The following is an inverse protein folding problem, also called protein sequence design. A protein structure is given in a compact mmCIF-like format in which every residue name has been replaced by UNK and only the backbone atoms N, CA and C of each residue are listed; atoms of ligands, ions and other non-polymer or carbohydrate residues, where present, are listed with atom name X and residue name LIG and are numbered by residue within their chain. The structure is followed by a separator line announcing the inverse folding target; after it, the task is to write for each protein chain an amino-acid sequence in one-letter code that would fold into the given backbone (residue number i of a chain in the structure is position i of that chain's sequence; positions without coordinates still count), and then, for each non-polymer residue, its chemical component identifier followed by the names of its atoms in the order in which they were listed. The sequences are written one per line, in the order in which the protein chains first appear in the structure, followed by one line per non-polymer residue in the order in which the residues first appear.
data_IF_982059391432
#
_entry.id   IF_982059391432
#
_cell.length_a   1.000
_cell.length_b   1.000
_cell.length_c   1.000
_cell.angle_alpha   90.00
_cell.angle_beta   90.00
_cell.angle_gamma   90.00
#
_symmetry.space_group_name_H-M   'P 1'
#
loop_
_entity.id
_entity.type
_entity.pdbx_description
1 polymer ?
#
# COMPACT_ATOMS: atom_id res chain seq x y z
N UNK A 1 -13.88 2.31 -27.10
CA UNK A 1 -12.92 1.99 -25.78
C UNK A 1 -12.54 2.95 -25.07
N UNK A 2 -12.03 2.55 -23.62
CA UNK A 2 -11.11 4.02 -22.60
C UNK A 2 -9.99 3.38 -22.32
N UNK A 3 -9.22 4.56 -21.73
CA UNK A 3 -7.93 3.83 -20.85
C UNK A 3 -7.50 2.97 -20.08
N UNK A 4 -8.68 2.31 -19.36
CA UNK A 4 -8.64 1.39 -18.19
C UNK A 4 -9.75 0.19 -19.09
N UNK A 5 -10.47 0.13 -20.04
CA UNK A 5 -11.29 -1.18 -20.49
C UNK A 5 -10.02 -1.99 -20.74
N UNK A 6 -10.61 -2.89 -20.72
CA UNK A 6 -10.04 -4.57 -21.01
C UNK A 6 -10.81 -4.88 -22.60
N UNK A 7 -10.04 -5.20 -23.89
CA UNK A 7 -10.68 -5.40 -24.65
C UNK A 7 -12.02 -6.04 -24.48
N UNK A 8 -11.97 -7.42 -24.18
CA UNK A 8 -12.87 -8.43 -23.65
C UNK A 8 -13.93 -7.63 -23.03
N UNK A 9 -14.28 -7.11 -22.16
CA UNK A 9 -14.75 -6.26 -21.13
C UNK A 9 -14.64 -5.32 -21.27
N UNK A 10 -15.07 -4.26 -21.77
CA UNK A 10 -15.83 -3.17 -21.73
C UNK A 10 -16.20 -2.45 -20.92
N UNK A 11 -16.10 -1.69 -19.57
CA UNK A 11 -16.47 -1.10 -18.76
C UNK A 11 -18.22 -0.93 -18.84
N UNK A 12 -19.19 -1.71 -19.58
CA UNK A 12 -20.59 -1.18 -20.21
C UNK A 12 -21.44 -1.39 -18.74
N UNK A 13 -22.12 -0.17 -18.59
CA UNK A 13 -23.05 -0.02 -17.46
C UNK A 13 -22.85 -0.59 -16.01
N UNK A 14 -22.02 0.49 -15.80
CA UNK A 14 -21.79 1.29 -14.39
C UNK A 14 -22.76 2.69 -14.39
N UNK A 15 -23.12 2.15 -13.01
CA UNK A 15 -24.49 4.00 -13.00
C UNK A 15 -23.16 4.96 -12.97
N UNK A 16 -22.64 6.08 -13.51
CA UNK A 16 -22.41 7.09 -13.22
C UNK A 16 -21.68 7.32 -14.72
N UNK A 17 -21.54 6.90 -15.83
CA UNK A 17 -21.92 7.45 -17.37
C UNK A 17 -20.83 8.32 -17.59
N UNK A 18 -21.18 9.58 -16.93
CA UNK A 18 -20.83 11.17 -17.20
C UNK A 18 -18.98 11.21 -16.45
N UNK A 19 -18.65 10.31 -16.09
CA UNK A 19 -17.04 10.19 -15.71
C UNK A 19 -15.95 9.15 -16.21
N UNK A 20 -15.28 9.90 -16.29
CA UNK A 20 -13.79 10.01 -16.92
C UNK A 20 -12.44 9.15 -15.76
N UNK A 21 -13.00 9.63 -14.51
CA UNK A 21 -11.82 9.66 -12.91
C UNK A 21 -13.30 9.04 -12.56
N UNK A 22 -13.58 7.62 -12.48
CA UNK A 22 -14.22 6.99 -11.34
C UNK A 22 -13.96 6.69 -10.15
N UNK A 23 -14.49 6.62 -9.21
CA UNK A 23 -14.14 6.11 -7.82
C UNK A 23 -13.65 4.27 -7.81
N UNK A 24 -12.68 4.14 -6.73
CA UNK A 24 -11.82 2.79 -7.18
C UNK A 24 -13.40 1.71 -6.86
N UNK A 25 -13.91 1.61 -6.02
CA UNK A 25 -15.39 0.66 -6.42
C UNK A 25 -15.74 0.32 -7.40
N UNK A 26 -16.14 1.27 -8.36
CA UNK A 26 -16.46 1.00 -9.92
C UNK A 26 -15.34 -0.18 -10.42
N UNK A 27 -13.96 0.45 -10.46
CA UNK A 27 -13.04 -0.64 -11.18
C UNK A 27 -12.98 -1.60 -10.50
N UNK A 28 -13.30 -2.14 -8.76
CA UNK A 28 -13.07 -2.90 -8.18
C UNK A 28 -14.43 -3.44 -8.72
N UNK A 29 -15.94 -3.48 -8.53
CA UNK A 29 -16.80 -4.19 -9.03
C UNK A 29 -16.55 -4.66 -10.20
N UNK A 30 -16.43 -4.29 -11.43
CA UNK A 30 -15.83 -4.88 -12.79
C UNK A 30 -15.17 -5.49 -12.89
N UNK A 31 -14.14 -5.50 -11.75
CA UNK A 31 -12.78 -6.93 -11.70
C UNK A 31 -13.18 -7.56 -11.34
N UNK A 32 -14.51 -7.88 -10.35
CA UNK A 32 -14.90 -8.80 -9.54
C UNK A 32 -15.85 -9.77 -10.57
N UNK A 33 -16.40 -8.54 -11.78
CA UNK A 33 -17.71 -9.16 -12.27
C UNK A 33 -16.91 -10.01 -13.47
N UNK A 34 -15.22 -9.52 -14.11
CA UNK A 34 -14.78 -9.86 -14.71
C UNK A 34 -14.13 -11.49 -14.72
N UNK A 35 -13.92 -11.05 -13.40
CA UNK A 35 -13.10 -12.47 -12.65
C UNK A 35 -13.70 -13.58 -12.07
N UNK A 36 -15.48 -13.57 -12.23
CA UNK A 36 -16.36 -14.40 -11.74
C UNK A 36 -16.22 -16.20 -12.86
N UNK A 37 -16.19 -15.80 -13.63
CA UNK A 37 -15.84 -16.86 -14.48
C UNK A 37 -14.45 -18.03 -14.85
N UNK A 38 -13.64 -17.39 -14.17
CA UNK A 38 -12.29 -17.68 -13.55
C UNK A 38 -12.13 -18.47 -12.00
N UNK A 39 -12.84 -18.27 -11.34
CA UNK A 39 -13.44 -18.36 -9.67
C UNK A 39 -12.79 -19.94 -9.69
N UNK A 40 -13.47 -20.71 -10.44
CA UNK A 40 -13.35 -22.36 -10.51
C UNK A 40 -11.91 -22.47 -10.67
N UNK A 41 -10.93 -21.64 -10.95
CA UNK A 41 -9.67 -21.67 -10.95
C UNK A 41 -8.60 -20.98 -9.85
N UNK A 42 -9.20 -20.10 -8.95
CA UNK A 42 -8.54 -19.39 -8.39
C UNK A 42 -8.90 -20.17 -6.73
N UNK A 43 -7.52 -20.06 -6.42
CA UNK A 43 -7.29 -20.62 -5.25
C UNK A 43 -7.41 -19.65 -3.93
N UNK A 44 -8.27 -18.90 -3.29
CA UNK A 44 -8.13 -17.97 -2.26
C UNK A 44 -7.71 -18.67 -1.23
N UNK A 45 -7.00 -17.78 -0.03
CA UNK A 45 -6.27 -17.97 0.76
C UNK A 45 -5.03 -19.27 0.53
N UNK A 46 -4.29 -19.17 -0.52
CA UNK A 46 -3.09 -19.96 -0.90
C UNK A 46 -1.99 -19.35 -0.97
N UNK A 47 -0.98 -18.87 -0.08
CA UNK A 47 -0.07 -17.95 -0.16
C UNK A 47 0.87 -19.02 -0.74
N UNK A 48 2.07 -17.81 -1.77
CA UNK A 48 3.01 -19.10 -2.48
C UNK A 48 4.08 -19.06 -1.76
N UNK A 49 4.93 -20.12 -0.94
CA UNK A 49 5.79 -20.14 -0.09
C UNK A 49 7.45 -20.41 -1.17
N UNK A 50 6.74 -21.07 -2.50
CA UNK A 50 7.74 -21.86 -2.98
C UNK A 50 7.88 -21.76 -4.43
N UNK A 51 8.61 -21.51 -5.26
CA UNK A 51 8.66 -21.49 -6.53
C UNK A 51 10.03 -22.05 -7.22
N UNK A 52 10.21 -23.17 -7.13
CA UNK A 52 11.89 -23.94 -7.84
C UNK A 52 11.48 -24.89 -9.15
N UNK A 53 12.45 -24.90 -10.03
CA UNK A 53 12.45 -25.88 -11.27
C UNK A 53 12.57 -27.09 -10.90
N UNK A 54 11.86 -27.71 -11.19
CA UNK A 54 12.00 -29.40 -11.30
C UNK A 54 12.00 -29.77 -12.43
N UNK A 55 13.28 -30.57 -12.67
CA UNK A 55 13.42 -30.76 -14.52
C UNK A 55 13.50 -30.16 -15.14
N UNK A 56 12.31 -30.04 -15.92
CA UNK A 56 11.07 -30.00 -17.33
C UNK A 56 9.89 -28.68 -16.70
N UNK A 57 9.31 -29.13 -15.25
CA UNK A 57 8.60 -28.17 -14.92
C UNK A 57 8.61 -27.55 -13.76
N UNK A 58 8.03 -26.43 -13.14
CA UNK A 58 7.80 -25.66 -12.12
C UNK A 58 6.72 -26.18 -11.51
N UNK A 59 7.54 -26.20 -9.71
CA UNK A 59 6.97 -26.68 -8.82
C UNK A 59 6.70 -25.28 -7.93
N UNK A 60 5.20 -25.71 -7.35
CA UNK A 60 5.34 -24.35 -6.41
C UNK A 60 4.68 -24.88 -5.11
N UNK A 61 4.92 -24.41 -3.91
CA UNK A 61 4.78 -24.81 -2.74
C UNK A 61 3.76 -23.70 -2.06
N UNK A 62 2.46 -24.48 -1.84
CA UNK A 62 1.44 -23.15 -1.48
C UNK A 62 0.72 -23.19 -0.21
N UNK A 63 0.60 -22.21 0.84
CA UNK A 63 0.79 -22.72 2.29
C UNK A 63 -0.62 -21.79 2.42
N UNK A 64 -1.51 -22.42 3.26
CA UNK A 64 -2.99 -21.53 3.50
C UNK A 64 -2.60 -20.15 5.05
N UNK A 65 -3.32 -19.24 4.62
CA UNK A 65 -2.63 -17.89 5.68
C UNK A 65 -2.71 -18.59 7.60
N UNK A 66 -2.82 -19.63 7.79
CA UNK A 66 -3.10 -20.43 9.23
C UNK A 66 -1.70 -21.31 9.29
N UNK A 67 -1.27 -21.70 8.00
CA UNK A 67 0.17 -22.72 7.55
C UNK A 67 -0.19 -23.94 8.13
N UNK A 68 -1.46 -24.57 8.50
CA UNK A 68 -1.97 -25.76 8.64
C UNK A 68 -1.76 -26.69 7.64
N UNK A 69 -2.05 -26.07 6.51
CA UNK A 69 -2.05 -26.86 4.84
C UNK A 69 -0.83 -26.18 4.28
N UNK A 70 -0.32 -27.27 3.39
CA UNK A 70 0.98 -26.99 2.33
C UNK A 70 0.64 -28.13 1.84
N UNK A 71 0.77 -27.85 0.26
CA UNK A 71 0.36 -28.29 -1.21
C UNK A 71 1.36 -28.07 -2.04
N UNK A 72 2.23 -29.04 -2.95
CA UNK A 72 2.74 -29.08 -3.93
C UNK A 72 1.72 -28.96 -5.09
N UNK A 73 2.57 -28.05 -6.30
CA UNK A 73 2.09 -28.29 -7.87
C UNK A 73 2.75 -28.09 -8.63
N UNK A 74 2.33 -28.57 -10.03
CA UNK A 74 3.40 -29.03 -11.08
C UNK A 74 2.84 -28.46 -11.79
N UNK A 75 3.39 -27.13 -13.12
CA UNK A 75 3.39 -26.52 -14.00
C UNK A 75 4.14 -26.71 -15.12
N UNK A 76 3.88 -26.69 -16.28
CA UNK A 76 4.83 -26.39 -16.96
C UNK A 76 5.44 -24.74 -17.71
N UNK A 77 4.57 -24.01 -17.36
CA UNK A 77 4.77 -22.84 -17.70
C UNK A 77 4.40 -21.58 -15.88
N UNK A 78 4.61 -21.03 -15.62
CA UNK A 78 4.42 -20.05 -14.83
C UNK A 78 4.61 -18.37 -14.89
N UNK A 79 3.38 -17.78 -14.17
CA UNK A 79 2.62 -16.30 -14.48
C UNK A 79 3.18 -15.88 -13.16
N UNK A 80 3.93 -14.55 -13.00
CA UNK A 80 4.28 -14.09 -11.80
C UNK A 80 3.40 -12.63 -11.57
N UNK A 81 2.17 -12.90 -11.16
CA UNK A 81 1.55 -11.76 -11.15
C UNK A 81 1.31 -11.10 -9.78
N UNK A 82 2.06 -11.19 -8.68
CA UNK A 82 2.12 -10.67 -7.30
C UNK A 82 1.78 -9.34 -7.16
N UNK A 83 2.41 -8.25 -8.64
CA UNK A 83 2.44 -6.93 -8.08
C UNK A 83 3.60 -6.40 -7.67
N UNK A 84 3.76 -4.72 -7.64
CA UNK A 84 4.97 -4.84 -7.30
C UNK A 84 4.83 -3.25 -5.53
N UNK A 85 3.29 -2.82 -5.94
CA UNK A 85 3.09 -1.45 -4.85
C UNK A 85 2.72 -2.44 -3.19
N UNK A 86 3.79 -3.25 -2.98
CA UNK A 86 4.01 -3.72 -2.09
C UNK A 86 5.05 -3.84 -0.81
N UNK A 87 6.08 -3.57 -0.87
CA UNK A 87 7.47 -4.24 0.25
C UNK A 87 7.63 -1.86 0.21
N UNK A 88 7.58 -1.42 1.01
CA UNK A 88 7.81 -0.32 1.72
C UNK A 88 9.35 -0.04 1.32
N UNK A 89 9.48 1.17 0.49
CA UNK A 89 10.65 1.59 0.10
C UNK A 89 11.05 2.77 1.09
N UNK A 90 11.88 2.18 2.29
CA UNK A 90 11.89 3.28 3.06
C UNK A 90 13.56 3.59 3.71
N UNK A 91 14.00 4.53 3.31
CA UNK A 91 15.23 5.44 3.58
C UNK A 91 15.65 5.13 4.73
N UNK A 92 17.37 4.97 5.22
CA UNK A 92 17.53 4.74 6.65
C UNK A 92 17.67 6.13 7.24
N UNK A 93 17.62 7.21 6.52
CA UNK A 93 17.40 8.22 7.47
C UNK A 93 16.24 8.38 8.58
N UNK A 94 15.20 7.51 7.72
CA UNK A 94 13.39 7.81 8.11
C UNK A 94 13.76 6.86 9.55
N UNK A 95 14.26 5.88 9.37
CA UNK A 95 14.64 5.11 10.79
C UNK A 95 15.36 5.21 12.09
N UNK A 96 15.99 6.78 11.34
CA UNK A 96 16.10 7.74 12.96
C UNK A 96 15.04 8.64 12.99
N UNK A 97 13.98 8.94 12.42
CA UNK A 97 13.01 9.50 12.92
C UNK A 97 12.15 8.69 13.98
N UNK A 98 11.99 9.56 15.22
CA UNK A 98 11.21 9.34 15.90
C UNK A 98 9.96 9.84 16.53
N UNK A 99 9.35 10.90 15.63
CA UNK A 99 7.92 11.88 15.43
C UNK A 99 7.09 10.43 15.03
N UNK A 100 5.87 10.79 14.82
CA UNK A 100 4.84 9.82 14.29
C UNK A 100 5.42 9.82 12.31
N UNK A 101 5.47 9.04 11.99
CA UNK A 101 5.33 8.40 10.02
C UNK A 101 4.46 7.71 9.59
N UNK A 102 4.23 7.60 8.49
CA UNK A 102 3.53 5.86 7.59
C UNK A 102 4.37 6.06 6.59
N UNK A 103 4.24 5.08 5.66
CA UNK A 103 4.25 5.03 4.35
C UNK A 103 3.47 4.53 3.35
N UNK A 104 2.87 5.52 2.03
CA UNK A 104 1.84 5.50 1.40
C UNK A 104 1.19 4.23 1.57
N UNK A 105 1.73 3.39 1.23
CA UNK A 105 0.96 1.38 1.38
C UNK A 105 0.15 2.00 2.71
N UNK A 106 -0.05 2.35 4.14
CA UNK A 106 -0.58 2.12 4.97
C UNK A 106 -1.34 3.71 5.13
N UNK A 107 -1.38 4.59 4.30
CA UNK A 107 -2.46 5.94 4.51
C UNK A 107 -3.96 4.98 3.58
N UNK A 108 -4.67 5.69 4.44
CA UNK A 108 -6.51 5.20 4.29
C UNK A 108 -7.33 5.95 4.03
N UNK A 109 -7.18 7.16 4.78
CA UNK A 109 -8.39 8.37 4.97
C UNK A 109 -7.53 10.09 5.02
N UNK A 110 -8.04 11.09 4.24
CA UNK A 110 -7.25 12.04 4.44
C UNK A 110 -7.85 12.70 5.83
N UNK A 111 -9.38 12.39 5.89
CA UNK A 111 -9.92 12.90 7.53
C UNK A 111 -8.90 12.84 9.01
N UNK A 112 -8.02 11.79 9.06
CA UNK A 112 -7.01 11.38 9.76
C UNK A 112 -5.85 12.06 10.32
N UNK A 113 -5.53 13.11 8.95
CA UNK A 113 -5.00 14.53 9.16
C UNK A 113 -5.73 15.84 9.19
N UNK A 114 -6.63 15.60 9.78
CA UNK A 114 -7.73 16.79 10.33
C UNK A 114 -6.77 18.18 11.12
N UNK A 115 -6.48 19.00 10.68
CA UNK A 115 -5.71 20.29 11.67
C UNK A 115 -3.98 19.98 12.15
N UNK A 116 -3.77 19.02 11.39
CA UNK A 116 -2.19 18.91 11.50
C UNK A 116 -1.54 19.02 10.59
N UNK A 117 -0.16 19.55 10.93
CA UNK A 117 1.14 20.09 10.05
C UNK A 117 1.73 18.68 9.44
N UNK A 118 1.39 18.61 8.18
CA UNK A 118 1.81 17.19 7.98
C UNK A 118 3.47 17.19 7.12
N UNK A 119 3.98 16.20 6.49
CA UNK A 119 4.97 16.24 5.89
C UNK A 119 5.18 15.21 4.87
N UNK A 120 4.70 15.46 3.31
CA UNK A 120 4.48 14.57 2.36
C UNK A 120 5.88 14.35 1.99
N UNK A 121 6.73 13.48 1.79
CA UNK A 121 8.06 13.26 1.64
C UNK A 121 7.70 11.98 -0.08
N UNK A 122 8.46 12.79 -0.95
CA UNK A 122 8.27 12.16 -2.25
C UNK A 122 6.85 12.60 -3.45
N UNK A 123 7.16 13.50 -4.14
CA UNK A 123 6.54 14.05 -5.54
C UNK A 123 5.87 13.07 -6.75
N UNK A 124 6.18 11.70 -6.14
CA UNK A 124 5.77 10.37 -7.51
C UNK A 124 3.94 10.66 -7.42
N UNK A 125 3.38 9.63 -7.87
CA UNK A 125 2.52 9.49 -7.95
C UNK A 125 1.51 9.23 -7.01
N UNK A 126 1.95 8.66 -5.47
CA UNK A 126 1.67 8.68 -4.89
C UNK A 126 1.62 9.77 -3.62
N UNK A 127 2.28 10.87 -3.74
CA UNK A 127 2.45 12.03 -3.09
C UNK A 127 1.93 12.90 -3.81
N UNK A 128 1.60 13.61 -5.01
CA UNK A 128 0.71 13.98 -6.15
C UNK A 128 -0.99 13.74 -5.14
N UNK A 129 -0.99 13.00 -5.35
CA UNK A 129 -2.40 12.22 -5.56
C UNK A 129 -3.04 12.05 -3.70
N UNK A 130 -2.17 11.38 -2.85
CA UNK A 130 -2.24 12.06 -1.16
C UNK A 130 -2.34 13.62 -0.68
N UNK A 131 -1.70 14.36 -1.48
CA UNK A 131 -1.60 15.63 -1.27
C UNK A 131 -2.59 16.18 -1.65
N UNK A 132 -3.39 15.85 -3.08
CA UNK A 132 -4.77 16.51 -3.58
C UNK A 132 -5.90 16.31 -2.67
N UNK A 133 -5.56 14.95 -1.51
CA UNK A 133 -7.07 14.60 -0.68
C UNK A 133 -6.60 15.22 0.51
N UNK A 134 -5.09 15.54 0.90
CA UNK A 134 -4.95 15.62 2.79
C UNK A 134 -4.85 17.44 2.21
N UNK A 135 -4.93 17.76 1.66
CA UNK A 135 -5.13 19.53 1.40
C UNK A 135 -6.39 20.07 1.72
N UNK A 136 -7.01 19.55 1.57
CA UNK A 136 -8.87 19.67 2.27
C UNK A 136 -9.06 19.81 3.95
N UNK A 137 -8.03 18.88 4.82
CA UNK A 137 -8.36 19.10 5.82
C UNK A 137 -6.99 19.06 7.28
N UNK A 138 -5.61 18.85 6.32
CA UNK A 138 -4.43 19.59 6.80
C UNK A 138 -4.40 21.25 7.29
N UNK A 139 -4.07 21.29 8.46
CA UNK A 139 -3.54 23.10 8.79
C UNK A 139 -2.47 23.47 7.79
N UNK A 140 -1.84 22.55 7.95
CA UNK A 140 0.11 23.36 7.25
C UNK A 140 0.57 21.43 6.62
N UNK A 141 0.56 21.41 5.28
CA UNK A 141 1.49 20.33 4.48
C UNK A 141 2.92 21.28 4.08
N UNK A 142 3.83 20.37 4.48
CA UNK A 142 5.23 20.20 3.88
C UNK A 142 4.92 19.13 2.67
N UNK A 143 5.14 20.01 1.26
CA UNK A 143 5.04 19.11 0.27
C UNK A 143 7.05 18.91 -0.56
N UNK A 144 7.34 17.76 -0.15
CA UNK A 144 9.00 17.53 0.32
C UNK A 144 9.28 16.27 -0.92
N UNK A 145 10.00 17.25 -1.81
CA UNK A 145 10.55 16.50 -3.51
C UNK A 145 11.75 17.20 -4.18
N UNK A 146 11.90 16.34 -5.05
CA UNK A 146 12.95 16.91 -6.12
C UNK A 146 12.87 18.27 -6.98
N UNK A 147 12.23 18.70 -6.95
CA UNK A 147 11.70 19.73 -7.65
C UNK A 147 10.78 20.78 -7.47
N UNK A 148 11.04 21.74 -5.90
CA UNK A 148 10.48 22.60 -5.27
C UNK A 148 9.58 23.67 -6.08
N UNK A 149 8.47 24.24 -6.33
CA UNK A 149 8.41 25.38 -7.13
C UNK A 149 8.01 25.22 -8.37
N UNK A 150 8.14 23.39 -8.70
CA UNK A 150 7.58 23.41 -10.14
C UNK A 150 6.02 23.68 -10.17
N UNK A 151 5.05 23.39 -8.71
CA UNK A 151 3.59 23.59 -9.09
C UNK A 151 3.49 24.90 -8.25
N UNK A 152 3.97 25.63 -7.95
CA UNK A 152 4.01 27.35 -7.70
C UNK A 152 2.80 28.25 -8.16
N UNK A 153 2.11 27.70 -9.47
CA UNK A 153 1.28 28.52 -10.02
C UNK A 153 -0.13 28.11 -9.41
N UNK A 154 0.02 26.54 -9.00
CA UNK A 154 -1.73 25.54 -8.50
C UNK A 154 -1.31 25.05 -7.42
N UNK A 155 -0.30 25.73 -6.23
CA UNK A 155 -0.78 24.87 -4.98
C UNK A 155 -1.37 25.36 -3.78
N UNK A 156 -2.16 25.29 -3.41
CA UNK A 156 -3.10 25.75 -2.53
C UNK A 156 -2.19 26.55 -1.23
N UNK A 157 -2.66 27.66 -0.31
CA UNK A 157 -2.18 28.49 0.66
C UNK A 157 -1.63 27.95 1.53
N UNK A 158 -2.71 26.38 2.08
CA UNK A 158 -1.70 26.00 3.41
C UNK A 158 -0.53 24.47 3.13
N UNK A 159 -0.21 24.35 1.61
CA UNK A 159 1.21 24.02 1.15
C UNK A 159 1.89 24.70 0.98
N UNK A 160 3.41 24.31 1.35
CA UNK A 160 4.75 24.37 1.06
C UNK A 160 5.73 23.65 0.26
N UNK A 161 5.97 24.25 -0.77
CA UNK A 161 6.82 22.84 -1.83
C UNK A 161 8.26 23.20 -0.91
N UNK A 162 9.12 22.02 -0.03
CA UNK A 162 10.30 22.06 0.19
C UNK A 162 11.48 20.85 -0.41
N UNK A 163 12.69 21.25 -0.65
CA UNK A 163 13.30 20.51 -1.12
C UNK A 163 14.05 19.17 -0.50
N UNK A 164 13.98 18.27 -1.68
CA UNK A 164 14.30 17.03 -0.81
C UNK A 164 15.02 16.69 0.16
N UNK A 165 14.02 15.82 1.12
CA UNK A 165 14.94 15.17 2.53
C UNK A 165 15.68 14.43 1.94
N UNK A 166 17.32 14.79 2.90
CA UNK A 166 18.36 14.11 2.90
C UNK A 166 18.41 13.30 4.40
N UNK A 167 18.23 13.72 5.20
CA UNK A 167 18.24 13.29 6.44
C UNK A 167 17.43 13.69 7.44
N UNK A 168 17.59 12.81 8.45
CA UNK A 168 16.32 12.80 9.77
C UNK A 168 16.82 12.56 10.95
N UNK A 169 16.57 13.28 12.02
CA UNK A 169 17.16 13.14 13.35
C UNK A 169 15.45 13.70 14.88
N UNK A 170 15.26 12.51 15.43
CA UNK A 170 14.85 13.02 16.47
C UNK A 170 13.08 13.40 15.60
N UNK A 171 12.39 14.33 16.10
CA UNK A 171 11.28 14.49 15.37
C UNK A 171 11.76 15.68 14.01
N UNK A 172 13.03 15.61 13.31
CA UNK A 172 13.27 16.92 12.66
C UNK A 172 13.51 16.37 11.51
N UNK A 173 13.12 17.11 9.96
CA UNK A 173 13.89 16.69 8.87
C UNK A 173 14.58 17.63 8.56
N UNK A 174 15.93 17.10 7.85
CA UNK A 174 16.94 17.64 6.81
C UNK A 174 16.77 17.69 5.64
N UNK A 175 16.82 19.05 4.88
CA UNK A 175 16.40 19.46 3.55
C UNK A 175 17.51 19.36 2.46
N UNK A 176 17.47 19.00 1.52
CA UNK A 176 18.98 19.38 0.54
C UNK A 176 18.88 20.72 0.29
N UNK A 177 18.22 21.49 0.73
CA UNK A 177 18.80 23.20 0.71
C UNK A 177 19.62 23.71 1.97
N UNK A 178 19.51 22.74 2.88
CA UNK A 178 20.12 23.23 4.50
C UNK A 178 18.96 23.54 5.29
N UNK A 179 17.48 23.97 4.64
CA UNK A 179 16.62 23.60 5.93
C UNK A 179 16.35 22.72 6.77
N UNK A 180 15.66 23.07 8.04
CA UNK A 180 14.84 22.27 9.02
C UNK A 180 13.85 22.63 9.00
N UNK A 181 13.23 21.25 9.21
CA UNK A 181 11.69 21.13 9.33
C UNK A 181 11.31 20.30 10.94
N UNK A 182 10.53 21.09 11.80
CA UNK A 182 9.99 21.04 12.95
C UNK A 182 8.67 21.42 13.09
N UNK A 183 8.37 20.89 14.25
CA UNK A 183 6.72 20.42 14.64
C UNK A 183 6.17 20.21 13.54
N UNK A 184 6.50 18.75 12.99
CA UNK A 184 5.69 18.12 12.17
C UNK A 184 4.72 17.01 13.69
N UNK A 185 3.38 17.08 12.95
CA UNK A 185 2.83 16.01 13.66
C UNK A 185 2.52 14.79 12.31
N UNK A 186 2.70 14.49 11.50
CA UNK A 186 2.82 13.37 11.26
C UNK A 186 3.92 13.32 9.88
N UNK A 187 4.26 12.61 9.51
CA UNK A 187 5.35 12.67 8.15
C UNK A 187 4.14 11.31 7.32
N UNK A 188 3.97 11.35 6.36
CA UNK A 188 3.83 10.26 4.86
C UNK A 188 4.67 9.88 3.79
N UNK A 189 5.12 9.02 4.06
CA UNK A 189 6.60 8.90 3.13
C UNK A 189 5.81 8.18 2.09
N UNK A 190 5.86 8.53 0.51
CA UNK A 190 6.01 8.53 -0.75
C UNK A 190 6.64 7.98 -1.52
N UNK A 191 7.95 7.46 -0.70
CA UNK A 191 8.89 6.89 -1.79
C UNK A 191 8.87 5.49 -2.71
N UNK A 192 7.62 5.54 -2.58
CA UNK A 192 7.25 4.21 -3.74
C UNK A 192 7.69 2.83 -2.99
N UNK A 193 8.19 1.58 -3.84
CA UNK A 193 7.89 0.27 -3.42
C UNK A 193 9.01 -0.28 -3.94
N UNK A 194 9.73 -1.63 -3.12
CA UNK A 194 10.88 -2.34 -3.80
C UNK A 194 10.25 -3.41 -4.68
N UNK A 195 10.75 -3.86 -5.61
CA UNK A 195 10.42 -5.49 -6.24
C UNK A 195 10.72 -6.28 -4.69
N UNK A 196 9.70 -7.32 -4.85
CA UNK A 196 9.97 -8.93 -4.12
C UNK A 196 9.00 -9.77 -4.59
N UNK A 197 9.85 -10.69 -4.59
CA UNK A 197 9.52 -12.09 -4.98
C UNK A 197 9.74 -12.97 -3.50
N UNK A 198 9.32 -12.89 -2.60
CA UNK A 198 10.16 -14.12 -1.00
C UNK A 198 10.02 -15.72 -1.76
N UNK A 199 8.99 -16.01 -2.53
CA UNK A 199 9.14 -17.05 -2.75
C UNK A 199 10.20 -17.77 -3.89
N UNK A 200 10.74 -17.16 -4.52
CA UNK A 200 12.08 -17.46 -5.49
C UNK A 200 13.22 -17.54 -4.24
N UNK A 201 13.97 -18.64 -3.68
CA UNK A 201 14.59 -18.97 -3.00
C UNK A 201 16.02 -19.24 -3.51
N UNK A 202 16.99 -18.91 -2.60
CA UNK A 202 18.70 -19.34 -3.26
C UNK A 202 19.29 -18.96 -4.59
N UNK A 203 17.99 -17.90 -5.04
CA UNK A 203 19.21 -17.75 -6.34
C UNK A 203 18.38 -19.03 -7.78
N UNK A 204 17.37 -19.64 -7.51
CA UNK A 204 17.60 -20.77 -8.52
C UNK A 204 17.29 -20.57 -9.78
N UNK A 205 16.47 -19.10 -9.90
CA UNK A 205 16.17 -18.52 -11.55
C UNK A 205 17.17 -17.94 -11.33
N UNK A 206 18.19 -17.11 -10.96
CA UNK A 206 19.11 -16.28 -10.83
C UNK A 206 18.37 -14.76 -11.38
N UNK A 207 17.24 -14.44 -10.31
CA UNK A 207 16.40 -13.25 -10.60
C UNK A 207 17.48 -12.07 -9.49
N UNK A 208 17.84 -10.49 -10.55
CA UNK A 208 18.44 -9.91 -9.89
C UNK A 208 17.47 -9.04 -8.83
N UNK A 209 17.41 -8.49 -7.74
CA UNK A 209 16.62 -7.27 -7.76
C UNK A 209 17.73 -6.09 -7.41
N UNK A 210 18.07 -5.23 -8.11
CA UNK A 210 18.72 -4.38 -8.27
C UNK A 210 18.08 -3.01 -7.85
N UNK A 211 17.44 -2.32 -6.83
CA UNK A 211 16.88 -1.49 -6.43
C UNK A 211 15.57 -1.64 -6.78
N UNK A 212 15.00 -0.92 -7.93
CA UNK A 212 13.54 -0.98 -9.21
C UNK A 212 13.91 -2.04 -10.10
N UNK A 213 14.93 -2.51 -10.23
CA UNK A 213 15.52 -3.64 -11.58
C UNK A 213 15.27 -4.90 -11.42
N UNK A 214 14.38 -5.58 -11.91
CA UNK A 214 14.30 -7.01 -12.00
C UNK A 214 14.75 -8.06 -13.27
N UNK A 215 15.72 -8.52 -13.31
CA UNK A 215 16.55 -9.13 -14.06
C UNK A 215 17.37 -10.71 -13.96
N UNK A 216 17.37 -11.29 -14.99
CA UNK A 216 17.24 -11.26 -16.33
C UNK A 216 16.20 -11.18 -16.93
N UNK A 217 15.63 -10.26 -17.48
CA UNK A 217 14.42 -10.53 -18.21
C UNK A 217 14.15 -10.39 -20.08
N UNK A 218 13.80 -10.48 -20.60
CA UNK A 218 13.39 -10.03 -22.14
C UNK A 218 11.76 -9.48 -21.98
N UNK A 219 11.42 -8.25 -22.70
CA UNK A 219 10.48 -6.95 -22.92
C UNK A 219 9.81 -6.88 -21.74
N UNK A 220 10.38 -6.80 -20.42
CA UNK A 220 9.77 -7.19 -19.40
C UNK A 220 9.06 -8.16 -18.92
N UNK A 221 8.79 -9.23 -19.67
CA UNK A 221 8.08 -10.19 -19.44
C UNK A 221 8.58 -11.61 -18.92
N UNK A 222 9.26 -11.98 -20.30
CA UNK A 222 10.18 -13.64 -19.78
C UNK A 222 11.04 -13.52 -19.46
N UNK A 223 11.49 -14.17 -18.43
CA UNK A 223 12.50 -14.45 -17.99
C UNK A 223 13.73 -15.04 -19.27
N UNK A 224 14.73 -14.37 -19.08
CA UNK A 224 15.70 -14.66 -20.38
C UNK A 224 16.24 -16.06 -20.93
N UNK A 225 16.44 -16.63 -19.49
CA UNK A 225 16.51 -18.32 -19.20
C UNK A 225 15.29 -19.62 -19.44
N UNK A 226 14.32 -18.76 -19.65
CA UNK A 226 12.56 -19.59 -19.42
C UNK A 226 12.07 -18.73 -19.98
N UNK A 227 12.40 -18.53 -21.42
CA UNK A 227 11.68 -17.88 -22.48
C UNK A 227 10.37 -18.68 -22.47
N UNK A 228 9.88 -19.35 -22.52
CA UNK A 228 8.61 -20.47 -22.72
C UNK A 228 7.97 -20.49 -21.86
N UNK A 229 8.61 -20.37 -20.11
CA UNK A 229 7.49 -21.06 -19.08
C UNK A 229 7.77 -20.17 -17.72
N UNK A 230 8.62 -18.92 -17.92
CA UNK A 230 8.48 -18.19 -16.43
C UNK A 230 8.68 -16.86 -17.07
N UNK A 231 7.11 -16.41 -16.43
CA UNK A 231 6.56 -14.72 -17.10
C UNK A 231 6.45 -13.99 -15.91
N UNK A 232 6.78 -12.78 -16.22
CA UNK A 232 6.42 -11.32 -14.84
C UNK A 232 5.77 -10.92 -16.01
N UNK A 233 4.38 -10.62 -15.21
CA UNK A 233 3.19 -9.43 -15.70
C UNK A 233 3.16 -8.50 -14.75
N UNK A 234 2.82 -7.07 -15.39
CA UNK A 234 2.71 -5.99 -14.52
C UNK A 234 3.98 -5.28 -13.76
N UNK A 235 5.52 -5.68 -14.32
CA UNK A 235 6.37 -5.14 -13.92
C UNK A 235 6.17 -3.63 -13.89
N UNK A 236 6.04 -3.20 -15.29
CA UNK A 236 6.10 -2.07 -15.89
C UNK A 236 5.33 -0.76 -15.41
N UNK A 237 6.09 0.31 -15.31
CA UNK A 237 4.91 1.73 -14.46
C UNK A 237 5.31 2.60 -15.25
N UNK A 238 4.27 3.38 -15.04
CA UNK A 238 3.97 4.66 -15.45
C UNK A 238 3.60 4.54 -16.75
N UNK A 239 2.90 3.56 -17.19
CA UNK A 239 1.70 3.16 -18.29
C UNK A 239 0.42 2.86 -17.91
N UNK A 240 -0.60 2.79 -19.11
CA UNK A 240 -1.86 2.05 -19.02
C UNK A 240 -1.80 0.59 -18.03
N UNK A 241 -1.92 0.66 -16.88
CA UNK A 241 -1.77 -0.86 -16.61
C UNK A 241 -2.29 -2.00 -17.13
N UNK A 242 -4.01 -1.85 -17.13
CA UNK A 242 -4.90 -3.18 -18.03
C UNK A 242 -4.15 -3.33 -19.61
N UNK A 243 -4.16 -1.92 -20.10
CA UNK A 243 -3.65 -2.51 -21.72
C UNK A 243 -2.34 -3.05 -21.44
N UNK A 244 -1.33 -2.38 -20.63
CA UNK A 244 -0.04 -2.87 -20.85
C UNK A 244 0.48 -4.65 -20.03
N UNK A 245 -0.72 -4.51 -18.94
CA UNK A 245 -1.12 -6.49 -18.68
C UNK A 245 -1.31 -7.19 -20.03
N UNK A 246 -2.73 -6.37 -21.08
CA UNK A 246 -3.04 -7.25 -21.80
C UNK A 246 -2.18 -7.74 -23.14
N UNK A 247 -1.37 -6.59 -23.66
CA UNK A 247 -0.11 -7.06 -24.37
C UNK A 247 0.84 -7.95 -23.54
N UNK A 248 1.24 -7.52 -22.36
CA UNK A 248 2.07 -8.66 -21.64
C UNK A 248 1.53 -9.90 -22.19
N UNK A 249 0.70 -10.18 -21.49
CA UNK A 249 -0.31 -11.24 -21.36
C UNK A 249 -0.07 -12.39 -22.86
N UNK A 250 -0.78 -11.47 -23.72
CA UNK A 250 -0.46 -12.01 -25.33
C UNK A 250 0.80 -12.21 -25.94
N UNK A 251 1.81 -11.35 -25.78
CA UNK A 251 3.32 -11.76 -26.31
C UNK A 251 3.77 -13.05 -25.29
N UNK A 252 3.39 -13.36 -23.88
CA UNK A 252 3.82 -14.25 -23.43
C UNK A 252 3.40 -15.96 -23.48
N UNK A 253 1.84 -15.22 -24.19
CA UNK A 253 1.18 -16.54 -24.32
C UNK A 253 1.48 -17.16 -25.70
N UNK A 254 2.39 -15.81 -26.48
CA UNK A 254 2.74 -16.36 -28.19
C UNK A 254 4.03 -16.92 -28.14
N UNK A 255 5.14 -16.83 -27.03
CA UNK A 255 6.11 -17.41 -27.02
C UNK A 255 5.57 -18.64 -26.44
N UNK A 256 4.65 -19.14 -25.07
CA UNK A 256 4.25 -20.37 -24.77
C UNK A 256 3.40 -21.02 -25.72
N UNK A 257 2.79 -20.96 -26.98
CA UNK A 257 2.40 -21.40 -27.90
C UNK A 257 3.16 -21.64 -29.27
N UNK A 258 4.50 -20.97 -29.10
CA UNK A 258 5.07 -21.06 -30.61
C UNK A 258 4.92 -20.48 -31.23
N UNK A 259 4.13 -19.69 -31.09
CA UNK A 259 3.71 -18.56 -32.12
C UNK A 259 3.81 -17.18 -32.88
N UNK A 260 5.19 -16.91 -31.58
CA UNK A 260 6.25 -15.94 -31.47
C UNK A 260 6.93 -15.87 -32.79
N UNK A 261 7.27 -15.08 -32.98
CA UNK A 261 8.13 -14.82 -34.30
C UNK A 261 9.44 -15.35 -33.89
N UNK A 262 10.56 -16.14 -34.76
CA UNK A 262 11.96 -16.73 -34.43
C UNK A 262 12.66 -15.31 -34.33
N UNK A 263 13.39 -15.18 -33.12
CA UNK A 263 14.48 -14.24 -33.39
C UNK A 263 15.87 -14.99 -32.86
N UNK A 264 17.08 -14.46 -32.84
CA UNK A 264 18.54 -14.73 -32.46
C UNK A 264 18.20 -14.77 -30.84
N UNK A 265 18.94 -16.12 -30.40
CA UNK A 265 19.15 -15.93 -29.16
C UNK A 265 19.90 -14.25 -28.41
N UNK A 266 20.89 -13.92 -29.07
CA UNK A 266 21.52 -12.66 -28.90
C UNK A 266 20.51 -11.24 -28.98
N UNK A 267 19.49 -11.60 -29.63
CA UNK A 267 18.41 -10.58 -29.35
C UNK A 267 17.64 -10.69 -28.02
N UNK A 268 17.85 -11.89 -27.49
CA UNK A 268 17.43 -12.25 -25.89
C UNK A 268 18.49 -11.45 -24.86
N UNK A 269 19.75 -12.23 -24.95
CA UNK A 269 20.94 -11.64 -24.56
C UNK A 269 21.31 -10.76 -24.32
N UNK A 270 21.33 -9.65 -24.94
CA UNK A 270 21.73 -8.15 -25.86
C UNK A 270 20.47 -7.19 -25.15
N UNK A 271 19.10 -7.56 -24.88
CA UNK A 271 17.66 -6.96 -24.44
C UNK A 271 17.82 -5.83 -23.15
N UNK A 272 18.71 -6.47 -22.56
CA UNK A 272 18.43 -5.41 -21.27
C UNK A 272 19.43 -4.30 -21.34
N UNK A 273 21.15 -4.99 -22.10
CA UNK A 273 21.89 -3.85 -22.64
C UNK A 273 21.28 -2.77 -23.31
N UNK A 274 20.75 -3.27 -24.56
CA UNK A 274 19.77 -2.17 -25.11
C UNK A 274 19.05 -1.32 -24.35
N UNK A 275 18.17 -1.53 -23.24
CA UNK A 275 16.90 -0.67 -22.78
C UNK A 275 17.98 0.09 -21.69
N UNK A 276 19.04 -0.31 -21.42
CA UNK A 276 19.68 0.29 -20.56
C UNK A 276 20.63 1.33 -21.27
N UNK A 277 20.98 1.02 -22.33
CA UNK A 277 21.58 2.22 -23.24
C UNK A 277 20.33 3.04 -23.93
N UNK A 278 19.53 2.60 -24.12
CA UNK A 278 18.57 3.67 -24.66
C UNK A 278 17.83 4.73 -23.53
N UNK A 279 17.91 4.14 -22.16
CA UNK A 279 17.87 5.40 -21.11
C UNK A 279 18.53 6.39 -20.53
N UNK A 280 19.72 5.82 -21.00
CA UNK A 280 20.80 6.28 -20.95
C UNK A 280 21.10 7.72 -21.97
N UNK A 281 20.78 7.36 -23.38
CA UNK A 281 20.58 8.27 -24.19
C UNK A 281 19.26 9.30 -23.93
N UNK A 282 18.45 8.46 -23.73
CA UNK A 282 17.43 9.62 -23.24
C UNK A 282 17.18 10.63 -22.06
N UNK A 283 18.94 10.58 -21.49
CA UNK A 283 18.80 11.46 -20.03
C UNK A 283 18.15 10.86 -18.87
N UNK A 284 17.72 9.21 -19.12
CA UNK A 284 16.94 8.70 -17.86
C UNK A 284 18.15 7.89 -16.85
N UNK A 285 18.01 7.62 -15.89
CA UNK A 285 18.23 6.62 -14.55
C UNK A 285 18.22 4.96 -15.37
N UNK A 286 19.11 4.48 -14.69
CA UNK A 286 19.31 2.85 -15.39
C UNK A 286 18.15 2.24 -14.58
N UNK A 287 17.47 2.87 -13.49
CA UNK A 287 16.44 2.71 -12.42
C UNK A 287 15.19 2.63 -12.88
N UNK A 288 14.79 3.20 -14.12
CA UNK A 288 14.23 3.69 -14.92
C UNK A 288 13.59 2.22 -15.66
N UNK A 289 14.55 1.10 -15.41
CA UNK A 289 14.23 0.12 -16.15
C UNK A 289 13.04 -0.23 -16.79
N UNK A 290 12.25 -0.29 -16.24
CA UNK A 290 10.81 -0.93 -16.57
C UNK A 290 9.61 0.27 -16.35
N UNK A 291 10.46 1.36 -16.38
CA UNK A 291 9.71 2.75 -17.01
C UNK A 291 8.93 3.30 -18.21
N UNK A 292 8.19 2.92 -18.60
CA UNK A 292 7.36 3.48 -19.99
C UNK A 292 7.01 4.21 -20.56
N UNK A 293 6.00 5.35 -19.74
CA UNK A 293 5.45 6.65 -19.88
C UNK A 293 5.24 6.66 -21.41
N UNK A 294 5.93 7.52 -22.14
CA UNK A 294 5.37 8.09 -23.40
C UNK A 294 5.97 6.90 -24.70
N UNK A 295 6.65 6.17 -24.15
CA UNK A 295 7.13 5.22 -25.03
C UNK A 295 6.72 3.69 -24.95
N UNK A 296 5.18 3.35 -23.81
CA UNK A 296 4.66 2.23 -23.80
C UNK A 296 3.78 1.98 -25.35
N UNK A 297 2.98 2.80 -25.93
CA UNK A 297 2.72 2.48 -27.51
C UNK A 297 3.71 1.35 -28.71
N UNK A 298 5.39 2.05 -28.50
CA UNK A 298 5.94 1.76 -29.02
C UNK A 298 6.82 0.32 -28.58
N UNK A 299 6.48 0.33 -27.38
CA UNK A 299 6.74 -0.96 -26.73
C UNK A 299 5.09 -2.35 -26.81
N UNK A 300 4.05 -1.52 -26.93
CA UNK A 300 3.00 -2.70 -27.44
C UNK A 300 3.51 -2.82 -28.79
N UNK A 301 3.79 -2.31 -29.76
CA UNK A 301 3.80 -2.81 -31.08
C UNK A 301 5.10 -3.96 -31.20
N UNK A 302 5.93 -3.34 -30.37
CA UNK A 302 6.99 -4.44 -30.66
C UNK A 302 6.50 -5.70 -30.31
N UNK A 303 6.01 -5.47 -28.97
CA UNK A 303 5.32 -6.69 -28.28
C UNK A 303 4.31 -7.44 -29.55
N UNK A 304 3.96 -6.69 -30.24
CA UNK A 304 3.08 -7.21 -31.58
C UNK A 304 3.63 -8.24 -32.39
N UNK A 305 4.98 -7.07 -32.65
CA UNK A 305 5.79 -7.56 -33.85
C UNK A 305 6.50 -8.92 -33.48
N UNK A 306 6.74 -9.09 -32.11
CA UNK A 306 7.70 -10.43 -31.70
C UNK A 306 6.84 -10.92 -31.52
N UNK A 307 5.23 -11.20 -31.05
CA UNK A 307 4.36 -12.33 -30.68
C UNK A 307 3.61 -12.68 -31.80
N UNK A 308 3.68 -11.74 -32.90
CA UNK A 308 2.46 -12.21 -34.21
C UNK A 308 1.53 -12.09 -33.72
N UNK A 309 1.15 -10.88 -33.00
CA UNK A 309 -0.58 -10.71 -32.78
C UNK A 309 -0.93 -9.57 -33.42
N UNK A 310 -1.95 -9.41 -33.29
CA UNK A 310 -2.84 -7.88 -34.37
C UNK A 310 -2.44 -6.31 -32.62
N UNK A 311 -2.12 -5.12 -33.30
CA UNK A 311 -2.08 -4.26 -32.32
C UNK A 311 -3.17 -3.74 -32.84
N UNK A 312 -3.98 -3.03 -31.44
CA UNK A 312 -5.43 -3.12 -31.56
C UNK A 312 -6.22 -1.33 -31.17
N UNK A 313 -4.97 -0.60 -30.49
CA UNK A 313 -4.82 0.31 -29.57
C UNK A 313 -5.63 1.65 -30.64
N UNK A 314 -6.77 2.30 -30.71
CA UNK A 314 -6.49 3.38 -31.43
C UNK A 314 -5.96 4.97 -31.50
N UNK A 315 -5.66 5.52 -32.38
CA UNK A 315 -5.12 6.45 -32.49
C UNK A 315 -6.03 7.99 -31.35
N UNK A 316 -7.07 7.83 -31.49
CA UNK A 316 -7.59 8.32 -30.00
C UNK A 316 -7.62 8.01 -29.16
N UNK A 317 -6.94 6.92 -28.63
CA UNK A 317 -6.46 6.07 -26.81
C UNK A 317 -5.23 7.02 -27.27
N UNK A 318 -4.21 7.02 -27.97
CA UNK A 318 -2.89 7.30 -27.87
C UNK A 318 -3.15 9.37 -27.96
N UNK A 319 -4.09 9.36 -28.34
CA UNK A 319 -4.05 11.23 -27.77
C UNK A 319 -4.77 11.74 -26.86
N UNK A 320 -5.90 11.00 -26.30
CA UNK A 320 -6.37 10.93 -24.93
C UNK A 320 -5.41 10.81 -23.83
N UNK A 321 -4.54 10.07 -23.75
CA UNK A 321 -3.35 9.72 -23.02
C UNK A 321 -2.21 11.10 -23.04
N UNK A 322 -1.83 11.54 -24.06
CA UNK A 322 -0.94 12.89 -24.06
C UNK A 322 -1.51 13.85 -23.92
N UNK A 323 -2.47 14.07 -24.30
CA UNK A 323 -3.43 15.23 -23.28
C UNK A 323 -3.99 15.10 -21.85
N UNK A 324 -4.38 14.02 -20.91
CA UNK A 324 -4.17 13.52 -20.12
C UNK A 324 -3.00 14.16 -19.33
N UNK A 325 -1.93 13.58 -19.73
CA UNK A 325 -0.46 13.59 -19.41
C UNK A 325 -0.48 14.96 -19.31
N UNK A 326 -0.89 16.39 -20.15
CA UNK A 326 -0.78 17.43 -20.41
C UNK A 326 -1.40 18.12 -18.97
N UNK A 327 -2.52 17.59 -19.16
CA UNK A 327 -3.49 18.06 -18.16
C UNK A 327 -3.17 17.53 -16.43
N UNK A 328 -3.10 16.92 -16.65
CA UNK A 328 -2.32 16.28 -14.92
C UNK A 328 -1.27 17.28 -14.83
N UNK A 329 -0.49 17.43 -15.38
CA UNK A 329 0.90 18.31 -15.41
C UNK A 329 0.27 19.69 -15.14
N UNK A 330 -0.47 20.45 -15.66
CA UNK A 330 -0.80 21.71 -15.70
C UNK A 330 -1.56 21.74 -14.32
N UNK A 331 -3.12 20.35 -13.99
CA UNK A 331 -4.28 21.13 -13.25
C UNK A 331 -3.56 19.64 -12.36
N UNK A 332 -3.25 19.66 -11.41
CA UNK A 332 -3.28 18.18 -10.99
C UNK A 332 -4.10 18.10 -9.57
N UNK A 333 -4.79 19.32 -9.13
CA UNK A 333 -5.54 19.49 -8.14
C UNK A 333 -7.04 18.92 -8.85
N UNK A 334 -7.16 19.38 -10.24
CA UNK A 334 -8.77 20.04 -10.89
C UNK A 334 -8.71 19.28 -11.96
N UNK A 335 -7.76 17.98 -12.94
CA UNK A 335 -7.57 17.59 -13.84
C UNK A 335 -8.75 16.03 -13.95
N UNK A 336 -8.99 15.67 -12.91
CA UNK A 336 -10.09 14.57 -12.21
C UNK A 336 -11.44 15.40 -12.76
N UNK A 337 -11.51 16.64 -12.85
CA UNK A 337 -12.74 17.14 -13.58
C UNK A 337 -13.14 17.36 -15.09
N UNK A 338 -12.03 16.42 -15.59
CA UNK A 338 -12.02 16.36 -17.40
C UNK A 338 -12.70 15.15 -17.42
N UNK A 339 -13.72 15.00 -18.46
CA UNK A 339 -14.18 14.23 -19.01
C UNK A 339 -13.79 13.64 -20.33
N UNK A 340 -13.71 12.43 -21.46
CA UNK A 340 -13.10 12.45 -22.28
C UNK A 340 -14.25 11.33 -22.68
N UNK A 341 -14.48 11.65 -23.88
CA UNK A 341 -15.18 10.58 -24.73
C UNK A 341 -14.73 10.37 -26.21
N UNK A 342 -14.45 8.94 -26.35
CA UNK A 342 -13.84 8.61 -27.78
C UNK A 342 -14.91 8.84 -28.50
N UNK A 343 -14.69 9.10 -29.85
CA UNK A 343 -15.69 9.45 -30.52
C UNK A 343 -15.64 8.02 -31.57
N UNK A 344 -14.23 7.73 -32.39
CA UNK A 344 -14.16 7.13 -33.42
C UNK A 344 -12.23 6.68 -33.13
N UNK A 345 -11.73 5.70 -34.55
CA UNK A 345 -10.63 5.43 -34.11
C UNK A 345 -9.70 6.78 -34.22
N UNK A 346 -9.86 8.23 -34.32
CA UNK A 346 -8.57 8.85 -34.66
C UNK A 346 -9.35 10.13 -33.51
N UNK A 347 -10.62 10.15 -33.16
CA UNK A 347 -10.32 11.90 -32.93
C UNK A 347 -11.69 11.10 -31.27
N UNK A 348 -11.02 12.06 -30.55
CA UNK A 348 -12.13 12.12 -29.37
C UNK A 348 -12.04 13.90 -28.74
N UNK A 349 -13.39 13.64 -28.41
CA UNK A 349 -13.83 15.12 -27.24
C UNK A 349 -13.62 14.89 -26.04
N UNK A 350 -13.62 15.70 -24.83
CA UNK A 350 -13.47 16.28 -23.55
C UNK A 350 -13.59 17.30 -22.96
N UNK A 351 -14.83 17.65 -22.26
CA UNK A 351 -15.24 18.68 -21.23
C UNK A 351 -15.09 18.87 -19.43
N UNK A 352 -15.04 19.93 -18.94
CA UNK A 352 -15.18 19.92 -17.84
C UNK A 352 -16.38 19.71 -16.80
N UNK A 353 -16.49 19.58 -15.93
CA UNK A 353 -17.89 19.51 -15.23
C UNK A 353 -17.79 20.63 -14.27
N UNK A 354 -18.38 21.22 -14.58
CA UNK A 354 -18.71 22.65 -14.14
C UNK A 354 -19.28 22.38 -12.50
N UNK A 355 -18.56 22.35 -11.76
CA UNK A 355 -18.80 22.13 -9.93
C UNK A 355 -19.64 23.20 -9.63
N UNK A 356 -21.40 23.35 -9.83
CA UNK A 356 -22.17 24.22 -9.11
C UNK A 356 -21.49 24.77 -8.22
N UNK A 357 -21.73 25.63 -7.64
CA UNK A 357 -21.15 26.39 -6.27
C UNK A 357 -22.09 25.19 -5.16
N UNK A 358 -21.24 25.01 -4.15
CA UNK A 358 -22.42 24.60 -2.38
C UNK A 358 -23.74 25.21 -3.03
N UNK A 359 -24.43 24.67 -2.53
CA UNK A 359 -25.69 25.12 -1.83
C UNK A 359 -25.52 26.14 -0.80
N UNK A 360 -26.35 27.13 -0.80
CA UNK A 360 -26.20 27.69 0.44
C UNK A 360 -26.50 26.87 1.53
N UNK A 361 -25.67 26.84 2.86
CA UNK A 361 -26.25 25.96 3.70
C UNK A 361 -27.40 26.07 4.23
N UNK A 362 -28.45 25.07 4.55
CA UNK A 362 -29.68 24.46 4.45
C UNK A 362 -30.07 25.93 5.85
N UNK A 363 -31.06 26.08 6.29
CA UNK A 363 -31.54 26.85 7.01
C UNK A 363 -31.36 26.16 8.43
N UNK A 364 -30.96 26.20 9.63
CA UNK A 364 -31.00 26.33 10.79
C UNK A 364 -32.24 24.91 11.01
N UNK A 365 -32.32 23.68 11.19
CA UNK A 365 -33.14 22.65 11.69
C UNK A 365 -34.38 23.30 12.58
N UNK A 366 -35.57 22.64 12.45
CA UNK A 366 -36.47 23.60 13.61
C UNK A 366 -35.43 23.05 15.02
N UNK A 367 -36.04 23.66 16.09
CA UNK A 367 -35.93 23.54 18.00
C UNK A 367 -36.30 22.29 18.08
N UNK A 368 -35.59 21.21 18.17
CA UNK A 368 -35.87 20.26 19.03
C UNK A 368 -37.46 20.81 19.66
N UNK A 369 -38.18 19.01 19.56
CA UNK A 369 -39.15 19.29 21.10
C UNK A 369 -38.95 19.71 21.87
N UNK A 370 -39.67 20.67 22.83
CA UNK A 370 -39.28 20.45 24.44
C UNK A 370 -39.50 18.83 24.88
N UNK A 371 -38.36 18.97 25.86
CA UNK A 371 -38.06 17.93 26.77
C UNK A 371 -39.18 17.84 27.38
N UNK A 372 -40.28 16.06 27.37
CA UNK A 372 -41.09 16.00 28.69
C UNK A 372 -40.88 16.83 29.54
N UNK A 373 -41.98 17.07 30.69
CA UNK A 373 -41.72 17.96 32.26
C UNK A 373 -40.82 16.28 32.89
N UNK A 374 -40.07 16.57 33.59
CA UNK A 374 -39.78 15.71 34.52
C UNK A 374 -40.95 15.88 35.25
N UNK A 375 -40.59 14.05 35.61
CA UNK A 375 -42.08 13.29 36.44
C UNK A 375 -41.99 14.25 37.37
N UNK A 376 -42.89 14.48 38.63
CA UNK A 376 -43.27 14.92 39.97
C UNK A 376 -41.87 14.16 40.66
N UNK A 377 -41.47 15.12 41.39
CA UNK A 377 -40.45 14.34 42.64
C UNK A 377 -41.52 13.47 43.54
N UNK A 378 -40.65 12.17 44.42
CA UNK A 378 -41.57 11.92 45.23
C UNK A 378 -41.54 12.66 46.43
N UNK A 379 -42.47 12.81 46.80
CA UNK A 379 -43.20 13.06 48.11
C UNK A 379 -42.27 12.89 49.00
N UNK A 380 -41.59 13.57 50.09
CA UNK A 380 -41.11 13.16 51.23
C UNK A 380 -41.83 12.19 51.83
N UNK A 381 -41.17 11.67 52.66
CA UNK A 381 -42.04 10.55 53.89
C UNK A 381 -42.38 11.46 55.48
N UNK A 382 -43.55 10.98 55.77
CA UNK A 382 -44.06 12.29 56.68
C UNK A 382 -43.19 12.05 58.08
N UNK A 383 -42.84 13.04 58.55
CA UNK A 383 -42.13 13.22 59.37
C UNK A 383 -42.49 12.67 60.75
N UNK A 384 -41.32 11.98 61.88
CA UNK A 384 -41.83 11.84 63.21
C UNK A 384 -42.51 12.00 64.13
N UNK A 385 -43.73 11.84 64.59
CA UNK A 385 -44.50 12.72 66.04
C UNK A 385 -43.71 12.70 66.70
N UNK A 386 -43.65 14.15 67.30
CA UNK A 386 -42.60 14.49 68.59
C UNK A 386 -43.61 13.66 69.82
N UNK A 387 -42.36 13.43 70.64
CA UNK A 387 -42.88 12.14 72.02
C UNK A 387 -43.87 13.13 72.90
N UNK A 388 -44.84 12.44 73.57
CA UNK A 388 -45.87 12.88 74.87
C UNK A 388 -44.67 13.32 75.95
N UNK A 389 -44.93 14.13 76.58
CA UNK A 389 -44.20 14.50 77.78
C UNK A 389 -44.63 13.53 79.57
N UNK A 390 -42.93 13.49 80.14
CA UNK A 390 -43.08 12.44 81.20
C UNK A 390 -43.85 12.85 82.16
N UNK A 391 -44.55 11.21 82.43
CA UNK A 391 -44.91 11.00 84.16
C UNK A 391 -43.95 10.50 84.69
N UNK A 392 -43.94 10.83 85.92
CA UNK A 392 -43.09 11.24 87.03
C UNK A 392 -42.73 9.29 87.88
N UNK A 393 -41.33 9.06 88.26
CA UNK A 393 -40.69 8.81 88.64
C UNK A 393 -41.47 7.34 90.13
N UNK A 394 -41.40 6.19 90.09
CA UNK A 394 -40.46 5.56 90.93
C UNK A 394 -40.27 4.40 90.55
N UNK A 395 -38.73 3.36 91.38
CA UNK A 395 -37.97 3.57 92.63
C UNK A 395 -36.89 2.93 92.33
N UNK A 396 -35.36 2.69 93.01
CA UNK A 396 -34.38 2.27 92.77
C UNK A 396 -34.57 0.84 93.19
N UNK A 397 -33.57 -0.27 92.29
CA UNK A 397 -32.95 -1.16 92.57
C UNK A 397 -32.79 -2.20 91.91
N UNK A 398 -31.84 -3.34 91.58
CA UNK A 398 -30.36 -2.89 92.47
C UNK A 398 -28.97 -3.60 91.21
N UNK A 399 -27.99 -3.81 91.84
CA UNK A 399 -26.94 -3.82 91.27
C UNK A 399 -26.60 -5.07 90.08
N UNK A 400 -25.19 -4.99 89.43
CA UNK A 400 -25.08 -5.31 88.15
C UNK A 400 -24.32 -6.64 87.79
N UNK A 401 -24.63 -6.74 86.44
CA UNK A 401 -23.83 -7.86 85.87
C UNK A 401 -22.29 -7.68 84.76
N UNK A 402 -21.12 -7.86 84.72
CA UNK A 402 -20.08 -7.64 84.36
C UNK A 402 -19.90 -7.90 82.63
N UNK A 403 -19.55 -7.25 81.94
CA UNK A 403 -19.45 -7.42 80.58
C UNK A 403 -18.26 -9.00 80.18
N UNK A 404 -18.76 -9.92 80.07
CA UNK A 404 -17.90 -11.01 79.44
C UNK A 404 -16.32 -9.83 78.13
N UNK A 405 -15.59 -10.59 78.85
CA UNK A 405 -14.52 -9.89 77.52
C UNK A 405 -14.30 -10.32 76.24
N UNK A 406 -13.55 -9.41 75.36
CA UNK A 406 -13.86 -10.15 73.70
C UNK A 406 -12.81 -11.01 73.59
N UNK A 407 -13.22 -11.96 73.09
CA UNK A 407 -11.79 -12.96 72.36
C UNK A 407 -10.99 -12.51 71.79
N UNK A 408 -9.84 -13.74 72.40
CA UNK A 408 -8.47 -13.21 71.22
C UNK A 408 -8.50 -14.01 70.09
N UNK A 409 -7.78 -12.85 69.36
CA UNK A 409 -7.65 -13.19 67.27
C UNK A 409 -6.32 -14.56 67.73
N UNK A 410 -7.22 -15.92 66.95
CA UNK A 410 -6.42 -17.43 66.61
C UNK A 410 -4.90 -17.15 66.19
N UNK A 411 -3.93 -17.88 66.16
CA UNK A 411 -1.90 -18.11 66.36
C UNK A 411 -2.31 -18.39 64.50
N UNK A 412 -1.15 -17.70 63.61
CA UNK A 412 -1.12 -17.59 62.46
C UNK A 412 -0.04 -19.14 62.01
N UNK A 413 -0.19 -19.98 61.15
CA UNK A 413 0.09 -20.91 61.03
C UNK A 413 1.68 -21.44 60.54
N UNK A 414 2.14 -22.19 60.70
CA UNK A 414 3.50 -22.37 60.34
C UNK A 414 3.66 -22.51 59.25
N UNK A 415 4.93 -22.28 58.50
CA UNK A 415 6.00 -22.89 57.35
C UNK A 415 6.23 -24.04 56.97
N UNK A 416 5.39 -24.16 55.76
CA UNK A 416 5.92 -25.88 55.15
C UNK A 416 7.48 -25.77 54.80
N UNK A 417 8.12 -26.51 54.51
CA UNK A 417 9.14 -26.79 54.71
C UNK A 417 10.44 -27.37 53.31
N UNK A 418 11.36 -26.84 53.23
CA UNK A 418 12.24 -26.61 51.91
C UNK A 418 12.65 -28.15 51.26
N UNK A 419 12.73 -27.77 49.95
CA UNK A 419 13.45 -29.27 48.74
C UNK A 419 14.48 -28.25 47.96
N UNK A 420 15.89 -28.85 47.98
CA UNK A 420 16.71 -28.38 47.57
C UNK A 420 16.66 -27.90 46.32
N UNK A 421 17.59 -26.99 45.65
CA UNK A 421 17.90 -26.03 44.96
C UNK A 421 18.85 -26.80 43.25
N UNK A 422 18.83 -26.16 42.35
CA UNK A 422 19.95 -26.87 41.62
C UNK A 422 19.78 -25.54 40.18
N UNK A 423 20.82 -24.31 40.16
CA UNK A 423 20.75 -23.55 39.45
C UNK A 423 21.88 -23.64 38.10
N UNK A 424 21.22 -22.86 36.88
CA UNK A 424 22.11 -23.22 35.16
C UNK A 424 22.91 -22.21 35.89
N UNK A 425 23.89 -21.78 35.37
CA UNK A 425 25.34 -20.97 35.35
C UNK A 425 25.13 -20.19 33.67
N UNK A 426 25.75 -18.83 33.71
CA UNK A 426 25.57 -17.96 33.07
C UNK A 426 26.73 -17.89 32.06
N UNK A 427 27.07 -17.48 31.18
CA UNK A 427 27.74 -17.32 29.56
C UNK A 427 29.55 -16.72 30.07
N UNK A 428 30.43 -17.17 29.99
CA UNK A 428 31.41 -16.05 29.18
C UNK A 428 32.38 -16.59 28.26
N UNK A 429 33.23 -16.00 27.16
CA UNK A 429 33.92 -16.13 26.16
C UNK A 429 34.86 -16.42 26.85
N UNK A 430 36.26 -16.87 26.02
CA UNK A 430 37.56 -16.31 25.40
C UNK A 430 38.42 -17.90 24.45
N UNK A 431 38.44 -17.85 23.50
CA UNK A 431 40.09 -17.58 23.05
C UNK A 431 41.50 -18.81 23.49
N UNK A 432 41.30 -19.20 22.20
CA UNK A 432 43.02 -19.63 21.77
C UNK A 432 42.48 -21.36 20.79
N UNK A 433 42.63 -20.99 19.67
CA UNK A 433 44.30 -21.10 18.93
C UNK A 433 45.16 -22.40 19.05
N UNK A 434 45.22 -23.41 18.30
CA UNK A 434 46.41 -24.22 17.47
C UNK A 434 45.95 -25.16 16.35
N UNK A 435 46.05 -24.89 14.77
CA UNK A 435 47.22 -24.72 14.44
C UNK A 435 47.50 -26.86 13.71
N UNK A 436 48.10 -26.97 12.37
CA UNK A 436 48.41 -28.19 11.94
C UNK A 436 47.30 -28.95 11.52
N UNK A 437 47.37 -29.64 10.45
CA UNK A 437 47.98 -29.70 9.21
C UNK A 437 47.54 -31.13 8.56
N UNK A 438 47.48 -30.92 7.32
CA UNK A 438 48.02 -32.26 6.31
C UNK A 438 47.36 -33.69 6.39
N UNK A 439 46.63 -34.07 4.92
CA UNK A 439 47.07 -35.40 4.48
C UNK A 439 46.82 -36.85 4.72
N UNK A 440 46.50 -37.70 3.39
CA UNK A 440 45.89 -37.46 2.41
C UNK A 440 45.12 -38.50 1.92
N UNK A 441 44.36 -38.77 1.12
CA UNK A 441 44.24 -40.42 0.51
C UNK A 441 43.02 -40.42 -0.30
N UNK A 442 42.55 -40.59 -1.58
CA UNK A 442 41.86 -40.94 -2.65
C UNK A 442 40.35 -40.33 -3.25
#
# INVERSE_FOLDING_TARGET
MDLNTLEAYPFRDIEGKDRSFIPYEYIFACLLEYGKPLRDHIHFDHKVALVHRVTDAWEIITETSCGRFQQAWRFDAIFICNGHNFKEDVPDYMLKYTGNWIHSRNYRRASDYADQTVAIVGGGLSGLDILTQVVNYAKKIHFIHNQPGKHAKIIPKNVEENARCVDAFEKTLILADGSVLTGIDTVILCNGYKHSFPFFKNDEVGLKLDGKIVSPLFQHVAHAHYLDSLFFIGLTSHAFNFLTIEYQVNFAMALLSGRANKFPQEVVENWESRRIKELKQHGKHPKNFHFLEGSQFDYYHELCRLGNFPYKISLAIERVFHDFIEKREINFFTYKNFQYKVLDDEDFEYGQRRTGKPGPKGPPGPPGPNGNPGGPGQPGGPGQPGGLGAPGGPGQDGGPGENGGDGQPGQAGQPGSDAAYCPCPPRTAAIASHHEAANPGY
#
